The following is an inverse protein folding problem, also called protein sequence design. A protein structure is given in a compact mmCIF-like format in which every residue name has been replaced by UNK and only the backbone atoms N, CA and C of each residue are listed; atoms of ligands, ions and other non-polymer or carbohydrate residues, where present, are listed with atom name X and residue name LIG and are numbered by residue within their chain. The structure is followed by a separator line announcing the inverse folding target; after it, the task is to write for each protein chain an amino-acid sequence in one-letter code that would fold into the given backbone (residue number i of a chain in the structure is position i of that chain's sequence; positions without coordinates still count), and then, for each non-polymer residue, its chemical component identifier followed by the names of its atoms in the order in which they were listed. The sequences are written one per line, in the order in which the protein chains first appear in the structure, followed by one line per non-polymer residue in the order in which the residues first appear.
data_IF_395827681796
#
_entry.id   IF_395827681796
#
_cell.length_a   1.000
_cell.length_b   1.000
_cell.length_c   1.000
_cell.angle_alpha   90.00
_cell.angle_beta   90.00
_cell.angle_gamma   90.00
#
_symmetry.space_group_name_H-M   'P 1'
#
loop_
_entity.id
_entity.type
_entity.pdbx_description
1 polymer ?
#
# COMPACT_ATOMS: atom_id res chain seq x y z
N UNK A 1 34.08 6.92 -22.58
CA UNK A 1 32.11 6.78 -22.31
C UNK A 1 31.74 6.69 -20.59
N UNK A 2 31.63 7.73 -20.34
CA UNK A 2 31.25 7.97 -18.96
C UNK A 2 29.47 6.74 -19.05
N UNK A 3 29.13 6.25 -18.13
CA UNK A 3 28.02 5.45 -17.79
C UNK A 3 27.54 6.38 -17.22
N UNK A 4 26.01 7.43 -17.63
CA UNK A 4 25.42 7.72 -16.59
C UNK A 4 24.56 6.37 -15.69
N UNK A 5 24.95 6.07 -14.36
CA UNK A 5 23.77 5.96 -13.28
C UNK A 5 23.41 6.70 -13.01
N UNK A 6 21.91 6.91 -13.11
CA UNK A 6 20.59 7.66 -12.80
C UNK A 6 20.77 7.44 -11.38
N UNK A 7 20.61 8.31 -10.53
CA UNK A 7 20.43 8.53 -9.00
C UNK A 7 19.38 7.49 -8.43
N UNK A 8 19.27 6.76 -7.36
CA UNK A 8 18.66 5.77 -7.24
C UNK A 8 16.78 7.10 -6.63
N UNK A 9 16.97 7.83 -6.78
CA UNK A 9 15.61 8.91 -6.60
C UNK A 9 15.19 9.14 -7.90
N UNK A 10 15.61 9.49 -8.83
CA UNK A 10 14.78 8.81 -10.52
C UNK A 10 14.34 7.69 -10.44
N UNK A 11 14.24 6.80 -10.22
CA UNK A 11 13.88 5.49 -10.44
C UNK A 11 12.75 5.19 -9.46
N UNK A 12 12.88 6.15 -8.70
CA UNK A 12 11.95 5.99 -6.77
C UNK A 12 10.42 7.01 -7.57
N UNK A 13 10.74 8.17 -7.99
CA UNK A 13 9.67 8.98 -8.70
C UNK A 13 8.83 8.39 -9.72
N UNK A 14 9.34 7.44 -10.99
CA UNK A 14 8.90 6.95 -12.03
C UNK A 14 7.69 5.78 -11.55
N UNK A 15 8.40 4.93 -10.69
CA UNK A 15 7.30 3.84 -10.24
C UNK A 15 5.81 4.40 -9.86
N UNK A 16 6.38 5.22 -9.30
CA UNK A 16 5.05 5.74 -8.36
C UNK A 16 3.75 6.42 -9.11
N UNK A 17 4.90 7.31 -10.40
CA UNK A 17 4.00 8.06 -11.18
C UNK A 17 3.12 6.94 -11.85
N UNK A 18 3.91 5.90 -12.80
CA UNK A 18 3.56 4.75 -13.37
C UNK A 18 2.22 3.88 -12.69
N UNK A 19 2.35 3.73 -11.34
CA UNK A 19 1.32 3.19 -10.64
C UNK A 19 -0.28 3.87 -10.64
N UNK A 20 0.45 5.22 -10.11
CA UNK A 20 -1.04 6.01 -9.87
C UNK A 20 -1.41 8.10 -10.83
N UNK A 21 -0.21 7.70 -11.85
CA UNK A 21 -0.97 8.78 -12.65
C UNK A 21 -0.17 9.76 -11.91
N UNK A 22 -1.36 11.24 -12.06
CA UNK A 22 -0.44 12.55 -11.44
C UNK A 22 -1.38 12.28 -9.80
N UNK A 23 -0.69 11.70 -8.93
CA UNK A 23 -1.05 11.75 -7.51
C UNK A 23 -1.05 13.38 -7.18
N UNK A 24 -2.70 13.29 -6.66
CA UNK A 24 -3.08 14.61 -6.07
C UNK A 24 -3.34 14.74 -4.48
N UNK A 25 -2.36 14.90 -3.81
CA UNK A 25 -2.74 14.53 -2.57
C UNK A 25 -3.76 15.34 -1.85
N UNK A 26 -4.12 16.84 -2.11
CA UNK A 26 -4.94 17.78 -1.95
C UNK A 26 -6.56 17.40 -2.33
N UNK A 27 -6.48 16.28 -2.90
CA UNK A 27 -7.38 16.04 -4.28
C UNK A 27 -8.23 14.89 -3.94
N UNK A 28 -7.24 13.79 -4.03
CA UNK A 28 -7.64 12.69 -4.08
C UNK A 28 -7.83 11.55 -3.15
N UNK A 29 -9.07 11.04 -3.29
CA UNK A 29 -10.08 10.40 -2.41
C UNK A 29 -9.57 9.34 -1.43
N UNK A 30 -8.48 8.20 -2.65
CA UNK A 30 -7.41 7.63 -2.32
C UNK A 30 -6.04 7.64 -1.85
N UNK A 31 -6.23 9.47 -1.64
CA UNK A 31 -4.41 9.53 -1.48
C UNK A 31 -4.13 8.75 -0.61
N UNK A 32 -4.55 8.63 1.06
CA UNK A 32 -3.77 7.27 1.78
C UNK A 32 -3.51 6.19 0.94
N UNK A 33 -4.41 5.63 0.59
CA UNK A 33 -3.82 4.15 0.56
C UNK A 33 -2.92 4.38 -0.87
N UNK A 34 -2.70 4.94 -1.82
CA UNK A 34 -1.62 5.21 -2.27
C UNK A 34 -0.06 5.44 -1.87
N UNK A 35 -0.29 6.25 -1.08
CA UNK A 35 0.94 7.02 -0.13
C UNK A 35 1.43 5.87 0.42
N UNK A 36 0.32 5.15 1.78
CA UNK A 36 0.84 3.65 2.42
C UNK A 36 1.66 2.61 1.78
N UNK A 37 1.06 2.03 0.11
CA UNK A 37 1.44 1.54 -0.58
C UNK A 37 3.35 1.63 -1.04
N UNK A 38 2.84 3.13 -1.58
CA UNK A 38 4.62 3.76 -1.77
C UNK A 38 5.78 3.62 -0.72
N UNK A 39 5.00 4.16 0.35
CA UNK A 39 5.81 3.53 1.60
C UNK A 39 6.05 2.09 1.69
N UNK A 40 5.35 1.26 1.88
CA UNK A 40 5.69 -0.19 2.18
C UNK A 40 6.66 -0.89 1.09
N UNK A 41 6.17 -0.50 -0.23
CA UNK A 41 7.21 -0.83 -1.24
C UNK A 41 8.58 -0.18 -1.33
N UNK A 42 9.22 1.16 -1.03
CA UNK A 42 10.28 1.78 -0.44
C UNK A 42 10.90 1.24 0.36
N UNK A 43 10.22 0.79 1.41
CA UNK A 43 10.59 0.13 3.05
C UNK A 43 11.00 -1.37 2.56
N UNK A 44 10.13 -1.86 1.50
CA UNK A 44 10.72 -3.09 1.54
C UNK A 44 10.07 -4.27 2.16
N UNK A 45 9.06 -3.59 2.79
CA UNK A 45 7.87 -4.46 3.86
C UNK A 45 6.64 -5.21 2.83
N UNK A 46 7.20 -6.01 1.68
CA UNK A 46 6.56 -6.60 1.31
C UNK A 46 6.69 -8.30 1.75
N UNK A 47 7.15 -8.60 2.61
CA UNK A 47 6.47 -9.60 3.17
C UNK A 47 5.76 -9.39 4.45
N UNK A 48 5.70 -8.34 5.35
CA UNK A 48 4.82 -8.30 5.85
C UNK A 48 3.21 -7.81 5.29
N UNK A 49 3.30 -7.30 4.09
CA UNK A 49 2.35 -6.85 2.74
C UNK A 49 1.48 -8.26 2.95
N UNK A 50 2.61 -9.26 2.87
CA UNK A 50 1.88 -10.46 1.92
C UNK A 50 0.97 -11.16 3.53
N UNK A 51 1.66 -11.11 4.40
CA UNK A 51 0.96 -11.89 5.65
C UNK A 51 0.16 -10.95 6.14
N UNK A 52 -0.45 -9.49 5.99
CA UNK A 52 -2.05 -8.82 6.15
C UNK A 52 -3.14 -9.29 5.26
N UNK A 53 -2.39 -9.45 4.04
CA UNK A 53 -3.76 -9.05 3.06
C UNK A 53 -4.19 -11.05 3.20
N UNK A 54 -3.51 -12.12 3.89
CA UNK A 54 -3.87 -13.13 3.85
C UNK A 54 -5.29 -13.24 5.35
N UNK A 55 -6.24 -13.06 5.05
CA UNK A 55 -7.44 -13.59 5.96
C UNK A 55 -6.66 -14.35 7.11
N UNK A 56 -7.31 -14.02 8.51
CA UNK A 56 -6.96 -14.94 9.35
C UNK A 56 -5.68 -15.19 9.82
N UNK A 57 -4.58 -14.20 9.18
CA UNK A 57 -3.52 -14.35 9.81
C UNK A 57 -3.09 -13.14 10.89
N UNK A 58 -2.57 -13.76 11.81
CA UNK A 58 -2.61 -12.80 13.06
C UNK A 58 -1.63 -11.26 12.89
N UNK A 59 -1.57 -11.04 11.61
CA UNK A 59 -0.66 -9.74 11.68
C UNK A 59 -2.35 -8.67 10.61
N UNK A 60 -2.69 -7.69 11.55
CA UNK A 60 -3.40 -7.06 11.88
C UNK A 60 -3.90 -5.74 11.04
N UNK A 61 -2.34 -5.31 10.90
CA UNK A 61 -1.65 -3.60 10.62
C UNK A 61 -0.31 -3.88 10.53
N UNK A 62 0.03 -2.68 8.90
CA UNK A 62 1.68 -2.57 9.46
C UNK A 62 1.50 -0.94 9.60
N UNK A 63 2.55 -0.44 10.42
CA UNK A 63 2.19 0.94 10.86
C UNK A 63 4.21 1.55 10.96
N UNK A 64 3.96 2.77 10.50
CA UNK A 64 5.18 3.13 10.53
C UNK A 64 5.02 5.15 10.39
N UNK A 65 6.47 5.48 10.91
CA UNK A 65 6.90 7.03 10.74
C UNK A 65 6.65 7.63 9.93
N UNK A 66 6.17 8.89 9.86
CA UNK A 66 5.94 9.64 10.37
C UNK A 66 4.73 9.90 11.15
N UNK A 67 4.04 8.12 10.79
CA UNK A 67 2.26 8.04 11.18
C UNK A 67 1.68 7.53 10.36
N UNK A 68 1.58 6.60 9.83
CA UNK A 68 1.13 5.77 8.68
C UNK A 68 0.38 4.24 8.73
N UNK A 69 -1.01 3.77 8.51
CA UNK A 69 -1.28 2.69 8.90
C UNK A 69 -2.03 1.80 7.42
N UNK A 70 -1.94 0.46 7.30
CA UNK A 70 -2.35 -0.16 6.89
C UNK A 70 -3.42 -1.35 7.66
N UNK A 71 -4.52 -1.47 7.95
CA UNK A 71 -4.82 -1.87 8.50
C UNK A 71 -6.19 -3.53 8.33
N UNK A 72 -6.21 -4.30 7.98
CA UNK A 72 -7.21 -5.63 7.78
C UNK A 72 -7.98 -5.79 8.76
N UNK A 73 -9.18 -5.60 8.92
CA UNK A 73 -10.80 -6.71 9.23
C UNK A 73 -11.40 -8.12 8.64
N UNK A 74 -11.27 -8.80 9.14
CA UNK A 74 -11.16 -10.18 8.82
C UNK A 74 -12.92 -10.20 9.00
N UNK A 75 -13.94 -11.14 7.99
CA UNK A 75 -14.71 -11.31 7.76
C UNK A 75 -15.50 -11.67 9.01
N UNK A 76 -14.75 -12.51 10.16
CA UNK A 76 -15.46 -12.61 11.51
C UNK A 76 -15.64 -10.97 12.43
N UNK A 77 -15.15 -10.41 12.15
CA UNK A 77 -15.17 -9.18 12.99
C UNK A 77 -16.15 -7.85 12.39
N UNK A 78 -16.61 -8.27 11.58
CA UNK A 78 -17.86 -7.09 10.80
C UNK A 78 -18.47 -7.10 12.32
N UNK A 79 -18.97 -5.83 12.38
CA UNK A 79 -20.20 -5.41 13.65
C UNK A 79 -19.31 -5.61 14.75
N UNK A 80 -18.07 -5.71 15.06
CA UNK A 80 -17.63 -5.74 16.49
C UNK A 80 -16.99 -4.42 16.72
N UNK A 81 -17.61 -4.23 18.39
CA UNK A 81 -17.77 -2.72 18.71
C UNK A 81 -16.44 -2.07 18.67
N UNK A 82 -14.77 -2.39 18.10
CA UNK A 82 -13.63 -2.01 17.47
C UNK A 82 -13.76 -1.07 16.40
N UNK A 83 -14.85 -1.64 15.58
CA UNK A 83 -14.95 -1.72 14.07
C UNK A 83 -15.71 -0.55 13.71
N UNK A 84 -16.54 -0.51 14.82
CA UNK A 84 -17.74 0.16 14.92
C UNK A 84 -18.10 1.43 13.80
N UNK A 85 -16.73 2.22 13.63
CA UNK A 85 -16.73 2.85 12.82
C UNK A 85 -16.55 2.71 11.16
N UNK A 86 -16.16 1.09 10.96
CA UNK A 86 -15.71 1.13 9.26
C UNK A 86 -16.83 0.47 8.80
N UNK A 87 -17.05 1.28 7.74
CA UNK A 87 -18.27 1.13 6.61
C UNK A 87 -18.83 -0.24 6.41
N UNK A 88 -19.90 -0.81 6.19
CA UNK A 88 -20.20 -2.13 5.66
C UNK A 88 -19.49 -2.88 4.52
N UNK A 89 -19.04 -3.55 4.41
CA UNK A 89 -18.23 -4.29 3.44
C UNK A 89 -16.79 -4.13 3.21
N UNK A 90 -16.38 -2.64 3.79
CA UNK A 90 -14.82 -2.82 4.28
C UNK A 90 -13.67 -3.81 5.04
N UNK A 91 -12.96 -3.94 5.00
CA UNK A 91 -11.61 -4.85 4.72
C UNK A 91 -10.66 -4.79 5.24
N UNK A 92 -10.17 -3.64 4.24
CA UNK A 92 -9.15 -2.64 4.75
C UNK A 92 -9.18 -1.38 4.56
N UNK A 93 -8.34 -0.48 5.79
CA UNK A 93 -8.00 0.83 6.11
C UNK A 93 -6.76 1.25 5.92
N UNK A 94 -6.55 2.24 4.56
CA UNK A 94 -5.05 2.78 4.45
C UNK A 94 -5.37 4.00 5.76
N UNK A 95 -4.62 4.38 6.74
CA UNK A 95 -4.64 5.84 7.39
C UNK A 95 -3.03 6.28 6.96
N UNK A 96 -3.32 8.01 6.99
CA UNK A 96 -1.76 8.76 7.24
C UNK A 96 -2.28 9.77 8.56
N UNK A 97 -1.22 9.74 9.05
CA UNK A 97 -1.77 11.07 10.27
C UNK A 97 -1.72 12.16 9.91
N UNK A 98 -2.23 13.51 9.99
CA UNK A 98 -2.72 14.62 9.73
C UNK A 98 -1.74 15.31 10.12
N UNK A 99 -1.11 14.74 10.77
CA UNK A 99 0.44 15.78 12.00
C UNK A 99 1.92 15.79 10.76
N UNK A 100 1.37 14.46 10.41
CA UNK A 100 3.01 14.21 9.43
C UNK A 100 2.85 14.50 8.36
N UNK A 101 1.29 14.03 7.53
CA UNK A 101 1.24 14.56 6.41
C UNK A 101 -0.15 15.16 6.13
N UNK A 102 0.05 15.91 5.65
CA UNK A 102 -1.06 17.06 4.87
C UNK A 102 -1.93 16.36 3.95
N UNK A 103 -3.10 14.93 3.96
CA UNK A 103 -3.58 15.08 3.03
C UNK A 103 -4.74 14.95 3.11
N UNK A 104 -5.66 15.56 1.89
CA UNK A 104 -7.48 15.90 1.94
C UNK A 104 -7.96 14.89 2.28
N UNK A 105 -7.48 13.73 1.99
CA UNK A 105 -8.50 12.53 2.66
C UNK A 105 -6.60 11.56 3.56
N UNK A 106 -7.22 11.98 4.96
CA UNK A 106 -6.04 11.00 5.79
C UNK A 106 -6.29 9.43 5.83
N UNK A 107 -7.80 9.40 5.45
CA UNK A 107 -8.44 7.92 5.57
C UNK A 107 -9.22 7.12 4.49
N UNK A 108 -8.70 6.27 4.34
CA UNK A 108 -9.38 5.37 3.41
C UNK A 108 -9.80 4.26 3.43
N UNK A 109 -10.99 3.74 3.51
CA UNK A 109 -11.68 2.48 3.96
C UNK A 109 -11.99 1.58 1.99
N UNK A 110 -11.64 0.34 2.11
CA UNK A 110 -11.94 -0.48 1.21
C UNK A 110 -12.49 -2.12 1.67
N UNK A 111 -13.08 -2.50 0.23
CA UNK A 111 -13.18 -3.79 0.24
C UNK A 111 -11.93 -4.54 -0.38
N UNK A 112 -11.91 -6.04 -0.21
CA UNK A 112 -10.69 -6.72 -0.68
C UNK A 112 -10.69 -6.63 -2.14
N UNK A 113 -11.43 -6.83 -3.30
CA UNK A 113 -11.24 -6.48 -4.84
C UNK A 113 -10.81 -4.95 -4.61
N UNK A 114 -10.74 -3.81 -4.02
CA UNK A 114 -10.77 -2.84 -4.28
C UNK A 114 -8.72 -2.76 -4.20
N UNK A 115 -8.31 -2.99 -2.93
CA UNK A 115 -7.25 -3.35 -2.23
C UNK A 115 -5.94 -4.22 -3.26
N UNK A 116 -6.91 -5.12 -3.68
CA UNK A 116 -6.11 -5.66 -4.87
C UNK A 116 -5.82 -5.03 -6.13
N UNK A 117 -6.82 -4.15 -6.62
CA UNK A 117 -6.29 -3.26 -7.72
C UNK A 117 -5.76 -2.30 -7.72
N UNK A 118 -5.46 -1.84 -6.39
CA UNK A 118 -3.98 -0.95 -5.95
C UNK A 118 -3.08 -1.93 -5.66
N UNK A 119 -2.91 -2.91 -5.08
CA UNK A 119 -1.53 -3.29 -4.82
C UNK A 119 -1.50 -3.88 -6.92
N UNK A 120 -2.12 -4.22 -7.03
CA UNK A 120 -1.53 -4.97 -8.58
C UNK A 120 -1.13 -3.96 -9.40
N UNK A 121 -1.22 -2.53 -9.13
CA UNK A 121 -1.01 -1.55 -10.07
C UNK A 121 0.37 -0.77 -9.27
N UNK A 122 0.55 -1.11 -8.20
CA UNK A 122 1.63 -0.49 -7.46
C UNK A 122 3.13 -1.54 -7.70
N UNK A 123 2.63 -3.27 -7.77
CA UNK A 123 3.49 -3.71 -8.01
C UNK A 123 3.66 -4.48 -9.14
N UNK A 124 3.28 -3.95 -9.77
CA UNK A 124 3.58 -4.04 -11.63
C UNK A 124 4.30 -3.07 -12.09
N UNK A 125 4.19 -1.54 -11.17
CA UNK A 125 5.07 -0.48 -11.60
C UNK A 125 6.54 -0.95 -10.80
N UNK A 126 6.24 -1.38 -9.65
CA UNK A 126 7.52 -1.72 -8.94
C UNK A 126 8.52 -3.01 -9.00
N UNK A 127 7.84 -3.66 -9.97
CA UNK A 127 8.88 -4.73 -10.35
C UNK A 127 9.30 -4.20 -11.77
N UNK A 128 8.51 -3.40 -12.72
CA UNK A 128 9.09 -2.65 -13.63
C UNK A 128 10.29 -1.57 -13.34
N UNK A 129 10.30 -1.04 -12.34
CA UNK A 129 11.52 -0.06 -11.98
C UNK A 129 12.47 -1.05 -10.90
N UNK A 130 12.16 -2.27 -10.37
CA UNK A 130 12.99 -3.31 -10.33
C UNK A 130 14.13 -4.03 -11.38
N UNK A 131 15.10 -3.42 -11.64
CA UNK A 131 15.77 -3.96 -12.81
C UNK A 131 16.59 -5.04 -12.58
N UNK A 132 17.05 -5.38 -11.32
CA UNK A 132 17.76 -6.14 -10.42
C UNK A 132 16.80 -7.09 -10.34
N UNK A 133 15.78 -7.54 -9.71
CA UNK A 133 14.64 -8.16 -9.71
C UNK A 133 15.12 -9.05 -8.22
N UNK A 134 15.76 -7.74 -7.61
CA UNK A 134 15.63 -8.55 -6.21
C UNK A 134 14.28 -8.74 -5.20
N UNK A 135 12.92 -8.49 -5.74
CA UNK A 135 12.11 -8.66 -5.03
C UNK A 135 10.89 -9.22 -5.57
N UNK A 136 11.66 -9.61 -6.51
CA UNK A 136 10.90 -10.77 -7.40
C UNK A 136 9.80 -11.88 -6.64
N UNK A 137 10.55 -12.27 -5.73
CA UNK A 137 10.03 -13.30 -5.10
C UNK A 137 9.32 -12.54 -3.95
N UNK A 138 9.62 -11.90 -3.42
CA UNK A 138 8.26 -11.34 -2.60
C UNK A 138 6.81 -10.66 -2.83
N UNK A 139 6.90 -9.92 -4.61
CA UNK A 139 6.06 -9.62 -4.85
C UNK A 139 5.15 -10.68 -5.66
N UNK A 140 5.94 -12.25 -6.01
CA UNK A 140 5.04 -13.46 -5.67
C UNK A 140 4.25 -13.61 -4.66
N UNK A 141 5.28 -13.65 -3.73
CA UNK A 141 4.05 -14.01 -2.18
C UNK A 141 3.17 -12.64 -2.29
N UNK A 142 3.25 -11.97 -2.33
CA UNK A 142 1.87 -10.80 -2.41
C UNK A 142 0.56 -11.17 -3.51
N UNK A 143 1.15 -11.53 -5.01
CA UNK A 143 0.22 -11.96 -5.59
C UNK A 143 -0.27 -13.44 -5.60
N UNK A 144 -0.05 -14.49 -4.45
CA UNK A 144 -0.32 -15.55 -3.82
C UNK A 144 -1.07 -15.50 -2.87
N UNK A 145 -1.12 -13.97 -2.13
CA UNK A 145 -2.33 -13.99 -0.92
C UNK A 145 -3.48 -13.37 -1.73
N UNK A 146 -3.12 -12.80 -2.63
CA UNK A 146 -4.47 -12.32 -3.26
C UNK A 146 -5.31 -13.19 -4.40
N UNK A 147 -5.09 -14.27 -4.22
CA UNK A 147 -5.59 -15.23 -5.66
C UNK A 147 -6.66 -16.15 -4.43
#
# INVERSE_FOLDING_TARGET
MATFIPSSEEGNMNYFEAAFGDFAPHRDEDAAIKFVLNVIMLDNRLDELAELIVAGNSLGAIEGEPGWTLERRDEQDEGKACYGRWPSGARFRAYVDPQGYELAHPEFFMARDVIARYLSQAMDAYAAADVAGEHASALGRVRAALS
#
